data_IF_719866980711
#
_entry.id   IF_719866980711
#
_cell.length_a   1.000
_cell.length_b   1.000
_cell.length_c   1.000
_cell.angle_alpha   90.00
_cell.angle_beta   90.00
_cell.angle_gamma   90.00
#
_symmetry.space_group_name_H-M   'P 1'
#
loop_
_entity.id
_entity.type
_entity.pdbx_description
1 polymer ?
#
# COMPACT_ATOMS: atom_id res chain seq x y z
N UNK A 1 -33.72 24.57 21.09
CA UNK A 1 -32.45 23.86 21.57
C UNK A 1 -32.14 22.71 20.36
N UNK A 2 -31.36 22.94 19.54
CA UNK A 2 -31.04 21.46 18.43
C UNK A 2 -29.63 21.14 19.36
N UNK A 3 -29.04 19.61 19.74
CA UNK A 3 -28.33 19.05 19.87
C UNK A 3 -27.67 18.74 18.60
N UNK A 4 -26.36 19.06 18.09
CA UNK A 4 -25.65 18.02 17.24
C UNK A 4 -24.33 17.54 18.25
N UNK A 5 -24.43 16.41 18.33
CA UNK A 5 -23.56 15.46 17.95
C UNK A 5 -23.44 14.02 17.44
N UNK A 6 -23.50 14.02 16.02
CA UNK A 6 -23.14 12.93 15.28
C UNK A 6 -21.57 12.70 15.48
N UNK A 7 -21.21 12.46 16.66
CA UNK A 7 -19.68 11.97 16.19
C UNK A 7 -19.49 10.78 16.10
N UNK A 8 -19.55 10.24 14.72
CA UNK A 8 -19.19 9.27 14.31
C UNK A 8 -17.31 9.59 13.96
N UNK A 9 -16.61 8.92 14.11
CA UNK A 9 -15.62 8.93 13.93
C UNK A 9 -15.22 9.28 12.65
N UNK A 10 -14.68 10.81 12.18
CA UNK A 10 -14.29 10.66 11.00
C UNK A 10 -12.82 9.44 10.27
N UNK A 11 -13.32 9.31 9.38
CA UNK A 11 -12.08 7.87 8.95
C UNK A 11 -11.11 8.45 8.93
N UNK A 12 -10.01 8.25 9.31
CA UNK A 12 -8.23 8.75 8.97
C UNK A 12 -8.59 8.85 7.65
N UNK A 13 -7.96 10.12 7.18
CA UNK A 13 -8.08 10.54 6.11
C UNK A 13 -6.64 9.88 5.27
N UNK A 14 -5.70 9.68 5.95
CA UNK A 14 -4.78 8.65 5.00
C UNK A 14 -4.39 7.54 5.66
N UNK A 15 -3.74 6.88 5.51
CA UNK A 15 -3.49 4.76 6.01
C UNK A 15 -2.66 4.90 7.03
N UNK A 16 -3.19 4.37 7.83
CA UNK A 16 -2.70 4.13 9.35
C UNK A 16 -2.16 2.70 9.55
N UNK A 17 -0.70 2.73 10.35
CA UNK A 17 -0.36 1.72 10.65
C UNK A 17 -1.03 0.13 11.07
N UNK A 18 -1.04 -0.91 10.58
CA UNK A 18 -2.05 -2.13 10.71
C UNK A 18 -1.98 -2.78 11.89
N UNK A 19 -2.61 -2.93 13.14
CA UNK A 19 -2.60 -3.07 14.27
C UNK A 19 -2.43 -4.74 14.33
N UNK A 20 -3.92 -5.33 13.23
CA UNK A 20 -3.92 -6.65 13.77
C UNK A 20 -3.90 -7.24 12.12
N UNK A 21 -2.69 -8.37 11.69
CA UNK A 21 -2.75 -8.73 10.47
C UNK A 21 -3.42 -9.98 10.61
N UNK A 22 -3.68 -10.61 11.58
CA UNK A 22 -4.08 -11.42 11.65
C UNK A 22 -5.26 -11.77 10.54
N UNK A 23 -6.60 -10.99 10.88
CA UNK A 23 -7.41 -11.22 9.88
C UNK A 23 -7.03 -10.49 8.19
N UNK A 24 -5.88 -10.21 8.44
CA UNK A 24 -5.51 -9.48 6.82
C UNK A 24 -4.56 -10.28 5.98
N UNK A 25 -4.13 -11.79 6.61
CA UNK A 25 -2.54 -11.96 6.25
C UNK A 25 -3.04 -12.72 4.77
N UNK A 26 -3.75 -12.91 4.67
CA UNK A 26 -4.16 -13.63 3.47
C UNK A 26 -4.38 -12.13 1.78
N UNK A 27 -4.80 -11.35 2.46
CA UNK A 27 -5.19 -10.37 1.45
C UNK A 27 -3.94 -9.71 1.98
N UNK A 28 -3.30 -9.30 2.29
CA UNK A 28 -1.74 -9.05 2.78
C UNK A 28 -0.93 -9.21 1.25
N UNK A 29 -0.91 -11.36 1.41
CA UNK A 29 0.15 -11.90 0.76
C UNK A 29 -0.39 -11.70 -0.87
N UNK A 30 -1.68 -12.05 -1.19
CA UNK A 30 -2.68 -11.85 -2.43
C UNK A 30 -2.17 -10.37 -3.13
N UNK A 31 -2.21 -9.34 -2.32
CA UNK A 31 -1.97 -7.59 -2.75
C UNK A 31 -0.22 -7.90 -2.84
N UNK A 32 0.25 -8.00 -2.24
CA UNK A 32 1.98 -8.08 -2.52
C UNK A 32 2.38 -8.78 -3.61
N UNK A 33 1.74 -10.07 -3.76
CA UNK A 33 1.57 -10.70 -5.19
C UNK A 33 1.56 -10.11 -6.46
N UNK A 34 -0.04 -9.71 -6.36
CA UNK A 34 -0.26 -8.91 -7.92
C UNK A 34 0.58 -7.89 -8.00
N UNK A 35 1.00 -6.81 -6.82
CA UNK A 35 1.71 -5.26 -6.81
C UNK A 35 3.13 -6.07 -7.36
N UNK A 36 3.67 -7.03 -6.88
CA UNK A 36 5.12 -7.78 -7.79
C UNK A 36 5.11 -8.17 -8.97
N UNK A 37 4.09 -8.74 -9.21
CA UNK A 37 3.91 -9.40 -10.68
C UNK A 37 3.34 -8.68 -11.55
N UNK A 38 2.60 -7.38 -11.26
CA UNK A 38 2.09 -6.41 -12.11
C UNK A 38 3.29 -5.32 -12.46
N UNK A 39 4.33 -4.99 -11.77
CA UNK A 39 5.68 -4.78 -11.81
C UNK A 39 6.99 -5.24 -12.70
N UNK A 40 6.91 -6.79 -12.44
CA UNK A 40 7.89 -7.75 -12.90
C UNK A 40 7.63 -8.74 -13.66
N UNK A 41 6.57 -9.20 -13.68
CA UNK A 41 5.85 -10.25 -14.40
C UNK A 41 5.67 -11.05 -13.65
N UNK A 42 5.76 -12.67 -14.02
CA UNK A 42 5.35 -13.87 -12.83
C UNK A 42 6.94 -13.95 -12.54
N UNK A 43 6.52 -14.02 -11.44
CA UNK A 43 7.58 -14.28 -10.04
C UNK A 43 7.39 -15.40 -9.17
N UNK A 44 8.48 -16.04 -8.78
CA UNK A 44 8.18 -16.99 -7.08
C UNK A 44 8.74 -16.09 -6.29
N UNK A 45 7.74 -16.20 -5.25
CA UNK A 45 7.89 -15.24 -4.36
C UNK A 45 7.83 -16.03 -2.58
N UNK A 46 8.60 -15.90 -1.57
CA UNK A 46 8.61 -16.11 -0.45
C UNK A 46 8.10 -14.95 0.82
N UNK A 47 6.99 -15.41 1.56
CA UNK A 47 6.74 -13.77 2.50
C UNK A 47 6.47 -14.31 3.72
N UNK A 48 7.51 -13.31 4.31
CA UNK A 48 7.16 -13.77 5.91
C UNK A 48 6.71 -12.88 6.46
N UNK A 49 5.94 -12.58 7.57
CA UNK A 49 5.44 -11.39 8.40
C UNK A 49 6.19 -11.36 9.92
N UNK A 50 6.22 -9.44 9.76
CA UNK A 50 7.30 -9.54 11.51
C UNK A 50 6.72 -8.38 11.62
N UNK A 51 6.27 -7.84 12.98
CA UNK A 51 5.84 -6.90 14.07
C UNK A 51 6.90 -5.84 14.00
N UNK A 52 6.75 -5.08 14.11
CA UNK A 52 8.06 -3.58 14.55
C UNK A 52 7.74 -3.55 15.63
N UNK A 53 8.58 -2.68 16.49
CA UNK A 53 9.18 -2.28 17.34
C UNK A 53 8.02 -1.47 17.86
N UNK A 54 7.47 -0.50 16.88
CA UNK A 54 6.62 0.70 16.53
C UNK A 54 4.87 0.30 16.69
N UNK A 55 5.10 -1.28 16.46
CA UNK A 55 3.70 -1.74 16.33
C UNK A 55 3.05 -1.87 15.02
N UNK A 56 3.88 -1.60 13.85
CA UNK A 56 3.47 -1.85 12.32
C UNK A 56 3.78 -3.22 12.08
N UNK A 57 3.26 -3.25 11.43
CA UNK A 57 3.47 -4.62 10.73
C UNK A 57 4.38 -4.17 9.37
N UNK A 58 5.39 -5.79 9.36
CA UNK A 58 5.88 -5.58 7.78
C UNK A 58 5.95 -6.85 7.58
N UNK A 59 5.90 -6.87 5.85
CA UNK A 59 6.20 -7.96 5.02
C UNK A 59 7.71 -7.81 4.45
N UNK A 60 8.54 -9.61 4.89
CA UNK A 60 9.85 -9.27 4.03
C UNK A 60 9.11 -10.26 2.69
N UNK A 61 9.86 -10.07 1.32
CA UNK A 61 9.73 -10.41 0.76
C UNK A 61 10.69 -10.88 0.14
N UNK A 62 10.60 -12.24 -0.43
CA UNK A 62 11.96 -12.84 -1.10
C UNK A 62 11.67 -13.38 -2.33
N UNK A 63 12.51 -12.32 -3.32
CA UNK A 63 12.04 -12.92 -4.52
C UNK A 63 13.43 -13.93 -5.49
N UNK A 64 13.03 -14.96 -6.03
CA UNK A 64 13.40 -16.02 -6.45
C UNK A 64 13.16 -16.24 -8.18
N UNK A 65 14.05 -16.12 -9.42
CA UNK A 65 14.23 -16.50 -10.03
C UNK A 65 14.98 -15.42 -11.30
N UNK A 66 14.68 -15.18 -12.46
CA UNK A 66 14.95 -13.98 -13.42
C UNK A 66 15.28 -13.14 -12.90
N UNK A 67 14.75 -12.25 -11.66
CA UNK A 67 15.05 -11.38 -10.27
C UNK A 67 14.93 -11.95 -9.47
N UNK A 68 16.38 -11.89 -8.82
CA UNK A 68 16.47 -12.45 -7.39
C UNK A 68 16.89 -11.16 -6.21
N UNK A 69 15.81 -11.13 -5.54
CA UNK A 69 15.93 -9.89 -4.60
C UNK A 69 15.47 -10.01 -3.19
N UNK A 70 15.69 -8.72 -2.05
CA UNK A 70 14.79 -9.08 -0.95
C UNK A 70 14.28 -7.62 -1.00
N UNK A 71 12.45 -7.54 -0.72
CA UNK A 71 12.26 -5.98 -0.78
C UNK A 71 10.52 -6.57 0.63
N UNK A 72 11.14 -5.55 1.91
CA UNK A 72 10.53 -4.68 2.09
C UNK A 72 8.92 -4.21 2.24
N UNK A 73 8.39 -4.67 3.13
CA UNK A 73 6.68 -3.93 2.32
C UNK A 73 5.96 -3.14 3.95
N UNK A 74 6.08 -2.29 4.41
CA UNK A 74 5.35 -1.31 5.40
C UNK A 74 3.79 -1.63 5.66
N UNK A 75 2.78 -2.37 6.03
CA UNK A 75 1.29 -2.64 5.72
C UNK A 75 0.63 -2.14 6.85
N UNK A 76 -0.40 -1.15 6.08
CA UNK A 76 -1.16 0.13 6.52
C UNK A 76 -2.10 0.07 6.31
N UNK A 77 -3.35 -0.17 7.39
CA UNK A 77 -4.96 -0.33 6.75
C UNK A 77 -5.48 1.33 6.38
N UNK A 78 -5.88 1.20 5.31
CA UNK A 78 -6.46 2.68 4.52
C UNK A 78 -7.59 3.24 5.39
N UNK A 79 -8.16 4.15 4.69
CA UNK A 79 -9.35 4.75 4.93
C UNK A 79 -10.75 3.47 4.36
N UNK A 80 -10.90 3.57 3.86
CA UNK A 80 -12.12 2.22 3.25
C UNK A 80 -11.72 0.95 4.17
N UNK A 81 -10.75 0.48 4.97
CA UNK A 81 -10.86 -0.55 5.59
C UNK A 81 -10.26 -1.42 4.77
N UNK A 82 -9.44 -1.32 3.95
CA UNK A 82 -8.20 -1.90 3.16
C UNK A 82 -7.26 -2.23 3.88
N UNK A 83 -6.23 -2.65 2.92
CA UNK A 83 -4.64 -2.78 3.14
C UNK A 83 -3.98 -1.99 2.34
N UNK A 84 -2.96 -0.90 1.95
CA UNK A 84 -1.84 -1.20 1.80
C UNK A 84 -0.64 -1.64 2.32
N UNK A 85 0.40 -2.07 1.25
CA UNK A 85 1.61 -2.27 1.53
C UNK A 85 2.46 -1.78 0.29
N UNK A 86 3.20 -1.12 1.48
CA UNK A 86 4.18 0.20 0.64
C UNK A 86 5.57 -0.57 1.10
N UNK A 87 6.13 -0.73 -0.34
CA UNK A 87 7.59 -0.95 -0.34
C UNK A 87 8.73 -0.06 0.30
N UNK A 88 9.58 -1.08 0.45
CA UNK A 88 10.41 -0.40 1.30
C UNK A 88 11.62 -0.48 0.59
N UNK A 89 13.01 -0.36 0.11
CA UNK A 89 12.89 1.35 -0.35
C UNK A 89 11.55 1.38 -1.37
N UNK A 90 11.26 2.44 -1.31
CA UNK A 90 9.82 2.67 -2.38
C UNK A 90 10.64 3.20 -4.23
N UNK A 91 10.37 1.76 -5.25
CA UNK A 91 10.81 1.73 -6.13
C UNK A 91 10.17 3.06 -7.26
N UNK A 92 10.83 3.32 -7.91
CA UNK A 92 10.64 5.13 -8.63
C UNK A 92 9.58 4.89 -10.00
N UNK A 93 9.17 3.78 -10.14
CA UNK A 93 8.01 3.41 -11.45
C UNK A 93 6.76 3.74 -10.44
N UNK A 94 6.79 2.98 -9.26
CA UNK A 94 5.40 3.26 -8.50
C UNK A 94 5.60 4.70 -7.86
N UNK A 95 6.80 5.34 -7.67
CA UNK A 95 6.82 6.79 -7.00
C UNK A 95 6.27 7.46 -8.38
N UNK A 96 6.19 7.64 -9.40
CA UNK A 96 5.81 8.78 -10.71
C UNK A 96 4.93 8.33 -12.08
N UNK A 97 4.81 6.74 -12.12
CA UNK A 97 4.08 6.18 -13.26
C UNK A 97 2.66 6.01 -12.88
N UNK A 98 2.55 5.16 -11.96
CA UNK A 98 1.64 4.07 -11.59
C UNK A 98 1.06 4.20 -10.12
N UNK A 99 1.82 4.37 -8.92
CA UNK A 99 0.87 4.46 -7.96
C UNK A 99 1.09 2.95 -7.02
N UNK A 100 1.30 3.30 -5.79
CA UNK A 100 0.75 1.79 -5.39
C UNK A 100 -0.53 1.08 -4.81
N UNK A 101 -1.15 0.67 -5.63
CA UNK A 101 -2.85 -0.07 -5.30
C UNK A 101 -2.67 -0.39 -3.70
N UNK A 102 -3.88 -0.38 -3.57
CA UNK A 102 -4.69 -1.00 -2.16
C UNK A 102 -5.65 -1.72 -2.42
N UNK A 103 -5.95 -2.79 -1.91
CA UNK A 103 -6.74 -3.76 -1.77
C UNK A 103 -8.52 -3.06 -1.83
N UNK A 104 -8.25 -1.55 -1.41
CA UNK A 104 -9.72 -1.20 -1.53
C UNK A 104 -9.65 -0.06 -2.97
N UNK A 105 -9.08 -0.32 -3.64
CA UNK A 105 -8.64 0.56 -5.19
C UNK A 105 -8.04 1.68 -5.02
N UNK A 106 -7.67 2.09 -3.85
CA UNK A 106 -6.81 3.23 -3.57
C UNK A 106 -5.49 3.44 -4.03
N UNK A 107 -4.99 4.63 -4.70
CA UNK A 107 -3.54 4.57 -4.74
C UNK A 107 -3.46 6.06 -4.14
N UNK A 108 -1.90 5.08 -3.88
CA UNK A 108 -0.90 5.86 -3.08
C UNK A 108 0.64 6.10 -3.61
N UNK A 109 1.43 6.93 -3.04
CA UNK A 109 2.02 7.12 -3.51
C UNK A 109 3.33 7.81 -2.47
N UNK A 110 4.73 8.31 -2.70
CA UNK A 110 5.55 8.84 -1.54
C UNK A 110 5.63 10.21 -2.73
N UNK A 111 5.57 11.60 -1.06
CA UNK A 111 6.37 12.61 -2.08
C UNK A 111 7.69 12.82 -1.71
N UNK A 112 8.05 13.98 -2.38
CA UNK A 112 9.73 14.08 -1.92
C UNK A 112 10.25 13.96 -0.62
N UNK A 113 9.30 15.15 0.19
CA UNK A 113 9.34 14.70 2.04
C UNK A 113 9.40 13.42 2.53
N UNK A 114 9.03 12.00 1.47
CA UNK A 114 8.39 11.00 2.24
C UNK A 114 7.06 10.95 2.52
N UNK A 115 6.26 11.60 2.70
CA UNK A 115 4.60 11.49 3.34
C UNK A 115 4.09 10.73 2.45
N UNK A 116 3.22 9.91 2.88
CA UNK A 116 1.87 9.10 1.78
C UNK A 116 0.93 10.68 1.10
N UNK A 117 0.70 10.32 -0.10
CA UNK A 117 -0.01 10.88 -0.62
C UNK A 117 -0.88 10.40 -1.63
N UNK A 118 -2.35 10.80 -1.65
CA UNK A 118 -3.10 9.82 -3.10
C UNK A 118 -1.75 9.79 -4.13
N UNK A 119 -2.18 8.90 -5.15
CA UNK A 119 -1.02 8.94 -6.60
C UNK A 119 -2.22 9.70 -7.49
N UNK A 120 -2.11 10.57 -8.12
CA UNK A 120 -2.51 10.99 -9.09
C UNK A 120 -3.06 10.11 -9.98
N UNK A 121 -4.48 10.51 -10.42
CA UNK A 121 -5.46 9.60 -12.04
C UNK A 121 -4.09 10.19 -13.22
N UNK A 122 -3.62 9.24 -13.82
CA UNK A 122 -2.87 9.02 -14.88
C UNK A 122 -3.54 10.44 -15.50
N UNK A 123 -2.28 11.92 -15.75
CA UNK A 123 -2.84 13.41 -16.07
C UNK A 123 -3.92 13.02 -17.34
N UNK A 124 -5.06 13.08 -17.64
CA UNK A 124 -5.81 12.87 -18.60
C UNK A 124 -5.57 13.73 -19.44
N UNK A 125 -4.49 13.87 -20.78
CA UNK A 125 -4.30 15.47 -21.19
C UNK A 125 -5.68 15.63 -21.68
N UNK A 126 -5.75 17.33 -22.36
CA UNK A 126 -6.53 18.35 -22.40
C UNK A 126 -7.54 17.52 -23.55
N UNK A 127 -8.92 17.22 -23.22
CA UNK A 127 -9.78 16.55 -24.55
C UNK A 127 -9.83 18.55 -25.51
N UNK A 128 -9.01 18.57 -26.12
CA UNK A 128 -9.04 19.62 -27.52
C UNK A 128 -10.31 19.26 -28.12
N UNK A 129 -11.04 20.16 -27.98
CA UNK A 129 -12.34 20.00 -28.85
C UNK A 129 -12.55 21.65 -29.25
#
# INVERSE_FOLDING_TARGET
MPLPADTSPTPPAQPVPLIDLSQHVNLARGLITRLLTGLLGPVTLEQDFYREWNGCWKARVTLSGTVSGRLEFTLLATPGGGLLALPRPLPERWRTEIGIEASDGTCWTLDDAGHLTPFPPPATGPTNG
#
